data_IF_903321993637
#
_entry.id   IF_903321993637
#
_cell.length_a   1.000
_cell.length_b   1.000
_cell.length_c   1.000
_cell.angle_alpha   90.00
_cell.angle_beta   90.00
_cell.angle_gamma   90.00
#
_symmetry.space_group_name_H-M   'P 1'
#
loop_
_entity.id
_entity.type
_entity.pdbx_description
1 polymer ?
#
# COMPACT_ATOMS: atom_id res chain seq x y z
N UNK A 1 -12.89 13.14 21.70
CA UNK A 1 -12.36 13.95 20.64
C UNK A 1 -12.75 13.63 19.59
N UNK A 2 -13.48 14.55 18.25
CA UNK A 2 -13.93 13.99 16.69
C UNK A 2 -12.70 14.16 16.04
N UNK A 3 -12.94 13.34 14.90
CA UNK A 3 -12.08 13.27 13.97
C UNK A 3 -11.61 14.49 13.27
N UNK A 4 -10.34 15.03 12.34
CA UNK A 4 -9.69 16.04 12.45
C UNK A 4 -9.33 16.03 10.51
N UNK A 5 -10.08 16.70 10.26
CA UNK A 5 -9.48 16.97 8.69
C UNK A 5 -9.00 18.42 8.35
N UNK A 6 -7.64 18.44 8.09
CA UNK A 6 -7.01 19.58 7.84
C UNK A 6 -6.27 19.76 5.90
N UNK A 7 -6.77 20.09 5.33
CA UNK A 7 -7.19 20.26 3.81
C UNK A 7 -6.44 21.93 3.23
N UNK A 8 -4.69 21.29 2.69
CA UNK A 8 -4.03 22.20 2.22
C UNK A 8 -5.18 23.71 1.02
N UNK A 9 -4.97 24.86 1.41
CA UNK A 9 -5.45 25.64 0.43
C UNK A 9 -4.83 25.66 -0.79
N UNK A 10 -3.20 25.43 -0.72
CA UNK A 10 -2.42 25.15 -1.78
C UNK A 10 -1.40 24.13 -1.67
N UNK A 11 -1.32 23.02 -2.49
CA UNK A 11 -1.15 21.95 -2.91
C UNK A 11 0.42 22.20 -2.50
N UNK A 12 1.34 21.50 -1.58
CA UNK A 12 3.04 21.18 -1.66
C UNK A 12 2.81 19.97 -3.10
N UNK A 13 3.95 20.31 -3.85
CA UNK A 13 4.37 19.66 -5.07
C UNK A 13 5.91 19.46 -4.95
N UNK A 14 6.24 17.92 -4.89
CA UNK A 14 7.73 17.48 -4.63
C UNK A 14 7.55 16.75 -5.84
N UNK A 15 9.08 16.61 -6.50
CA UNK A 15 9.27 15.56 -7.54
C UNK A 15 10.00 14.06 -6.52
N UNK A 16 8.84 13.20 -7.21
CA UNK A 16 9.83 12.22 -6.38
C UNK A 16 10.66 10.65 -7.46
N UNK A 17 10.94 9.76 -7.36
CA UNK A 17 11.88 8.91 -7.78
C UNK A 17 13.06 8.98 -8.11
N UNK A 18 13.56 7.83 -8.65
CA UNK A 18 15.08 7.72 -8.85
C UNK A 18 15.15 9.12 -9.91
N UNK A 19 14.33 9.29 -10.86
CA UNK A 19 14.77 10.18 -11.95
C UNK A 19 13.58 11.27 -11.83
N UNK A 20 13.15 11.51 -10.49
CA UNK A 20 12.44 12.81 -10.09
C UNK A 20 11.10 13.39 -11.44
N UNK A 21 11.16 12.35 -12.09
CA UNK A 21 10.23 12.69 -13.34
C UNK A 21 8.58 12.21 -12.34
N UNK A 22 8.05 12.24 -11.46
CA UNK A 22 6.59 12.08 -11.31
C UNK A 22 6.93 13.24 -9.88
N UNK A 23 5.49 14.05 -9.97
CA UNK A 23 5.50 14.88 -9.38
C UNK A 23 4.40 14.59 -8.26
N UNK A 24 4.77 15.13 -7.07
CA UNK A 24 3.62 14.68 -5.82
C UNK A 24 2.91 15.44 -5.45
N UNK A 25 1.56 15.56 -5.08
CA UNK A 25 1.02 16.90 -4.63
C UNK A 25 0.49 16.66 -3.13
N UNK A 26 0.99 17.28 -1.81
CA UNK A 26 0.58 17.29 -0.53
C UNK A 26 -0.79 17.87 -0.47
N UNK A 27 -1.93 16.80 -0.22
CA UNK A 27 -3.35 17.69 -0.10
C UNK A 27 -3.50 17.81 1.52
N UNK A 28 -2.87 17.26 2.06
CA UNK A 28 -3.28 17.87 3.37
C UNK A 28 -3.52 16.31 4.48
N UNK A 29 -3.91 16.66 5.53
CA UNK A 29 -3.69 15.36 6.64
C UNK A 29 -5.07 14.80 6.78
N UNK A 30 -5.26 13.81 7.82
CA UNK A 30 -6.41 13.37 8.29
C UNK A 30 -5.94 12.66 9.80
N UNK A 31 -6.49 13.34 11.03
CA UNK A 31 -6.17 12.62 12.30
C UNK A 31 -7.59 11.89 12.29
N UNK A 32 -6.78 10.25 13.32
CA UNK A 32 -8.25 9.49 13.12
C UNK A 32 -8.17 9.12 14.47
N UNK A 33 -9.02 8.92 15.31
CA UNK A 33 -8.84 8.69 16.76
C UNK A 33 -9.02 6.90 17.20
N UNK A 34 -8.56 6.56 18.21
CA UNK A 34 -8.98 5.17 18.04
C UNK A 34 -10.09 4.77 17.81
N UNK A 35 -10.15 3.63 16.94
CA UNK A 35 -11.38 3.06 16.21
C UNK A 35 -11.90 3.28 15.20
N UNK A 36 -11.09 4.76 14.81
CA UNK A 36 -12.08 5.72 13.32
C UNK A 36 -11.26 5.20 12.10
N UNK A 37 -12.00 4.87 11.11
CA UNK A 37 -11.73 4.41 9.90
C UNK A 37 -11.90 5.75 8.67
N UNK A 38 -11.09 5.24 7.49
CA UNK A 38 -11.05 6.49 6.40
C UNK A 38 -11.32 5.80 5.33
N UNK A 39 -11.88 5.53 4.33
CA UNK A 39 -11.86 5.37 3.15
C UNK A 39 -11.64 6.24 1.75
N UNK A 40 -10.28 5.65 0.96
CA UNK A 40 -10.20 6.13 0.17
C UNK A 40 -11.25 5.67 -1.28
N UNK A 41 -11.63 6.61 -1.87
CA UNK A 41 -12.42 5.73 -3.47
C UNK A 41 -12.00 6.72 -4.47
N UNK A 42 -11.81 5.78 -5.64
CA UNK A 42 -11.96 5.82 -6.77
C UNK A 42 -12.86 6.09 -7.89
N UNK A 43 -12.52 6.75 -8.58
CA UNK A 43 -13.77 7.52 -9.91
C UNK A 43 -14.20 6.01 -10.46
N UNK A 44 -13.30 5.00 -10.82
CA UNK A 44 -13.47 4.06 -11.16
C UNK A 44 -14.41 2.78 -10.12
N UNK A 45 -15.72 2.26 -10.53
CA UNK A 45 -16.43 1.47 -9.67
C UNK A 45 -16.13 0.44 -8.91
N UNK A 46 -16.11 0.32 -7.95
CA UNK A 46 -15.33 -0.81 -6.61
C UNK A 46 -13.90 -0.53 -6.70
N UNK A 47 -13.13 0.31 -6.39
CA UNK A 47 -11.78 0.65 -5.97
C UNK A 47 -12.35 1.26 -4.73
N UNK A 48 -11.86 0.85 -3.29
CA UNK A 48 -11.83 1.32 -2.44
C UNK A 48 -10.50 0.81 -1.29
N UNK A 49 -9.87 1.52 -0.43
CA UNK A 49 -8.54 1.40 0.53
C UNK A 49 -9.62 2.16 1.52
N UNK A 50 -9.34 1.28 2.66
CA UNK A 50 -9.33 1.71 4.09
C UNK A 50 -7.95 1.99 4.63
N UNK A 51 -8.16 2.73 5.90
CA UNK A 51 -7.07 2.58 7.09
C UNK A 51 -8.06 3.04 8.14
N UNK A 52 -7.42 2.08 9.32
CA UNK A 52 -8.07 2.02 10.47
C UNK A 52 -7.51 2.50 11.85
N UNK A 53 -7.49 3.01 12.23
CA UNK A 53 -7.04 3.69 13.78
C UNK A 53 -6.99 2.73 14.62
N UNK A 54 -6.03 2.08 15.44
CA UNK A 54 -6.57 1.40 16.67
C UNK A 54 -5.75 1.62 17.64
N UNK A 55 -6.09 1.16 18.79
CA UNK A 55 -4.85 1.20 20.12
C UNK A 55 -3.77 1.22 20.23
N UNK A 56 -3.49 0.28 19.60
CA UNK A 56 -1.95 -0.71 19.08
C UNK A 56 -1.00 0.41 18.13
N UNK A 57 -1.67 1.21 17.13
CA UNK A 57 -1.45 1.44 15.66
C UNK A 57 -2.47 1.66 14.62
N UNK A 58 -2.08 1.43 13.47
CA UNK A 58 -2.85 1.23 12.57
C UNK A 58 -2.87 -0.10 11.57
N UNK A 59 -4.22 -0.33 11.26
CA UNK A 59 -4.55 -1.47 10.13
C UNK A 59 -3.32 -0.55 8.81
N UNK A 60 -2.27 -1.20 8.64
CA UNK A 60 -1.48 -0.51 7.03
C UNK A 60 -2.71 -0.75 5.89
N UNK A 61 -3.51 -1.67 5.94
CA UNK A 61 -4.37 -1.61 5.01
C UNK A 61 -5.51 -2.75 5.03
N UNK A 62 -6.39 -3.23 4.53
CA UNK A 62 -7.44 -4.10 4.23
C UNK A 62 -6.45 -5.54 4.46
N UNK A 63 -7.16 -6.84 4.27
CA UNK A 63 -7.06 -8.29 4.88
C UNK A 63 -6.58 -8.23 2.84
N UNK A 64 -5.17 -9.05 3.07
CA UNK A 64 -4.62 -9.26 1.84
C UNK A 64 -5.03 -9.99 0.36
N UNK A 65 -5.71 -11.23 0.93
CA UNK A 65 -6.52 -12.39 0.35
C UNK A 65 -7.92 -12.49 0.38
N UNK A 66 -8.50 -11.41 0.51
CA UNK A 66 -9.80 -11.41 0.43
C UNK A 66 -10.32 -9.51 0.27
N UNK A 67 -10.42 -8.87 1.44
CA UNK A 67 -11.28 -7.36 0.97
C UNK A 67 -10.27 -6.64 -0.13
N UNK A 68 -8.96 -6.70 -0.21
CA UNK A 68 -8.30 -5.74 -1.26
C UNK A 68 -8.72 -6.08 -2.51
N UNK A 69 -8.23 -8.04 -2.55
CA UNK A 69 -8.84 -8.29 -3.96
C UNK A 69 -9.85 -7.78 -4.26
N UNK A 70 -11.07 -8.29 -3.44
CA UNK A 70 -12.82 -7.61 -3.69
C UNK A 70 -12.88 -6.21 -4.13
N UNK A 71 -11.85 -5.57 -3.83
CA UNK A 71 -12.21 -3.99 -3.85
C UNK A 71 -11.12 -3.92 -4.98
N UNK A 72 -10.58 -4.59 -6.37
CA UNK A 72 -10.08 -4.15 -7.25
C UNK A 72 -8.26 -3.69 -6.64
N UNK A 73 -7.73 -4.25 -5.44
CA UNK A 73 -6.16 -4.16 -5.35
C UNK A 73 -5.28 -5.94 -5.23
N UNK A 74 -4.80 -5.51 -5.86
CA UNK A 74 -3.58 -6.53 -5.77
C UNK A 74 -2.14 -6.51 -4.71
N UNK A 75 -2.29 -6.53 -3.41
CA UNK A 75 -1.01 -6.40 -3.00
C UNK A 75 0.14 -7.05 -3.01
N UNK A 76 1.31 -6.73 -3.49
CA UNK A 76 2.57 -6.73 -3.56
C UNK A 76 3.45 -6.36 -2.74
N UNK A 77 4.55 -6.88 -2.13
CA UNK A 77 6.00 -6.69 -1.59
C UNK A 77 6.73 -6.49 -2.89
N UNK A 78 7.50 -5.28 -2.70
CA UNK A 78 8.44 -5.18 -3.62
C UNK A 78 9.75 -4.73 -2.80
N UNK A 79 10.81 -4.99 -3.78
CA UNK A 79 11.99 -4.54 -2.70
C UNK A 79 12.71 -3.59 -3.66
N UNK A 80 13.25 -2.81 -3.33
CA UNK A 80 13.79 -1.59 -4.05
C UNK A 80 15.50 -1.72 -3.91
N UNK A 81 16.39 -2.54 -5.08
CA UNK A 81 17.31 -3.49 -5.39
C UNK A 81 18.74 -2.42 -5.19
N UNK A 82 18.40 -0.74 -5.68
CA UNK A 82 19.28 -0.40 -4.97
C UNK A 82 19.92 0.22 -3.71
N UNK A 83 18.46 0.30 -2.47
CA UNK A 83 18.40 1.00 -1.12
C UNK A 83 18.13 -0.04 -0.87
N UNK A 84 18.11 -1.64 -1.49
CA UNK A 84 17.52 -2.46 -0.55
C UNK A 84 16.17 -2.55 0.42
N UNK A 85 15.84 -1.19 0.17
CA UNK A 85 14.28 -1.00 1.17
C UNK A 85 13.04 -1.86 0.51
N UNK A 86 12.40 -2.33 1.03
CA UNK A 86 11.58 -3.14 0.99
C UNK A 86 9.98 -2.40 1.60
N UNK A 87 8.67 -2.33 0.40
CA UNK A 87 7.85 -1.70 0.85
C UNK A 87 6.24 -3.00 -0.07
N UNK A 88 5.27 -2.59 0.77
CA UNK A 88 4.02 -2.95 -0.07
C UNK A 88 2.99 -1.91 -0.84
N UNK A 89 2.67 -2.27 -2.16
CA UNK A 89 2.13 -1.79 -2.64
C UNK A 89 0.90 -2.16 -3.21
N UNK A 90 -0.35 -1.63 -3.53
CA UNK A 90 -1.84 -1.71 -3.61
C UNK A 90 -2.31 -1.53 -5.08
N UNK A 91 -1.84 -2.48 -5.90
CA UNK A 91 -1.60 -2.50 -7.44
C UNK A 91 -3.06 -2.63 -7.92
N UNK A 92 -3.56 -1.25 -8.58
CA UNK A 92 -4.99 -1.77 -9.21
C UNK A 92 -4.90 -2.88 -10.62
N UNK A 93 -6.00 -3.75 -10.19
CA UNK A 93 -5.90 -5.06 -11.31
C UNK A 93 -6.29 -4.28 -12.54
N UNK A 94 -5.60 -5.15 -13.48
CA UNK A 94 -5.34 -4.51 -15.19
C UNK A 94 -4.50 -3.57 -15.17
N UNK A 95 -2.99 -3.11 -14.39
CA UNK A 95 -1.99 -2.12 -14.46
C UNK A 95 -1.08 -2.40 -14.30
N UNK A 96 -0.92 -4.02 -15.09
CA UNK A 96 0.50 -4.45 -14.61
C UNK A 96 1.63 -3.90 -15.85
N UNK A 97 0.98 -3.22 -16.95
CA UNK A 97 2.08 -2.64 -17.59
C UNK A 97 2.49 -1.47 -16.80
N UNK A 98 1.26 -0.68 -16.24
CA UNK A 98 1.94 0.64 -15.87
C UNK A 98 2.46 0.15 -14.72
N UNK A 99 2.81 -0.83 -13.73
CA UNK A 99 3.55 -1.10 -12.72
C UNK A 99 5.12 -1.54 -13.56
N UNK A 100 5.29 -2.19 -14.15
CA UNK A 100 6.21 -2.99 -14.47
C UNK A 100 6.83 -1.51 -15.30
N UNK A 101 6.40 -0.80 -16.08
CA UNK A 101 7.21 0.36 -16.65
C UNK A 101 7.70 1.41 -15.64
N UNK A 102 7.07 1.32 -14.35
CA UNK A 102 7.41 2.30 -13.16
C UNK A 102 8.23 1.33 -12.33
N UNK A 103 8.51 0.00 -12.10
CA UNK A 103 9.06 -0.73 -11.38
C UNK A 103 11.02 -0.60 -11.84
N UNK A 104 10.58 -0.82 -13.45
CA UNK A 104 11.86 -0.92 -14.30
C UNK A 104 12.54 0.78 -13.86
N UNK A 105 11.99 1.95 -13.75
CA UNK A 105 12.23 2.76 -13.72
C UNK A 105 12.68 3.52 -12.44
N UNK A 106 12.42 2.56 -11.35
CA UNK A 106 12.18 3.06 -10.10
C UNK A 106 13.30 1.64 -9.42
N UNK A 107 13.74 0.74 -9.86
CA UNK A 107 14.67 -0.36 -9.79
C UNK A 107 14.18 -1.08 -8.70
N UNK A 108 12.91 -1.83 -9.14
CA UNK A 108 12.21 -2.47 -7.92
C UNK A 108 11.97 -3.81 -8.29
N UNK A 109 11.94 -5.40 -7.40
CA UNK A 109 11.08 -6.47 -7.97
C UNK A 109 10.61 -6.85 -7.32
N UNK A 110 9.31 -7.64 -7.75
CA UNK A 110 8.30 -8.06 -7.02
C UNK A 110 8.91 -9.54 -5.93
N UNK A 111 8.89 -9.33 -4.59
CA UNK A 111 9.23 -10.22 -3.90
C UNK A 111 8.05 -11.27 -3.90
N UNK A 112 7.02 -10.75 -3.51
CA UNK A 112 5.49 -11.76 -3.17
C UNK A 112 4.34 -11.16 -3.92
N UNK A 113 3.63 -11.96 -4.19
CA UNK A 113 2.36 -11.74 -4.39
C UNK A 113 1.34 -11.98 -3.36
N UNK A 114 0.90 -10.83 -2.18
CA UNK A 114 0.10 -11.10 -1.19
C UNK A 114 -1.15 -11.63 -1.29
N UNK A 115 -1.62 -11.43 -2.00
CA UNK A 115 -3.24 -11.91 -2.00
C UNK A 115 -3.35 -13.75 -2.75
N UNK A 116 -2.05 -13.99 -2.99
CA UNK A 116 -2.30 -15.65 -3.22
C UNK A 116 -2.18 -16.36 -2.10
N UNK A 117 -2.85 -17.42 -1.61
CA UNK A 117 -2.68 -17.79 -0.34
C UNK A 117 -1.46 -19.08 -0.24
N UNK A 118 -1.12 -19.34 -1.74
CA UNK A 118 -0.10 -20.45 -1.29
C UNK A 118 1.32 -19.48 -1.18
N UNK A 119 1.19 -18.54 -1.45
CA UNK A 119 2.88 -17.42 -0.81
C UNK A 119 2.45 -17.09 0.57
N UNK A 120 1.25 -16.86 1.02
CA UNK A 120 1.28 -16.45 2.21
C UNK A 120 1.42 -17.55 3.21
N UNK A 121 0.87 -19.37 3.28
CA UNK A 121 1.45 -20.41 3.70
C UNK A 121 2.55 -20.41 3.70
N UNK A 122 3.02 -20.29 2.61
CA UNK A 122 4.87 -20.64 2.43
C UNK A 122 5.50 -19.31 3.50
N UNK A 123 5.43 -18.20 3.56
CA UNK A 123 5.44 -17.41 4.62
C UNK A 123 5.36 -18.01 5.93
N UNK A 124 4.63 -18.29 6.51
CA UNK A 124 3.47 -18.93 7.72
C UNK A 124 4.35 -19.69 7.74
N UNK A 125 4.82 -20.53 7.17
CA UNK A 125 5.51 -22.33 7.19
C UNK A 125 7.11 -21.82 7.69
N UNK A 126 7.49 -20.81 6.91
CA UNK A 126 9.31 -20.23 7.48
C UNK A 126 9.21 -19.57 8.48
N UNK A 127 8.23 -18.65 8.68
CA UNK A 127 8.50 -17.95 9.88
C UNK A 127 7.73 -18.52 11.48
N UNK A 128 6.82 -19.32 10.65
CA UNK A 128 6.50 -20.53 12.13
C UNK A 128 7.64 -21.36 12.49
N UNK A 129 8.19 -22.41 11.65
CA UNK A 129 9.18 -22.87 11.86
C UNK A 129 10.46 -22.72 12.70
N UNK A 130 10.54 -21.01 12.46
CA UNK A 130 12.11 -20.39 12.66
C UNK A 130 11.69 -20.15 14.15
N UNK A 131 10.56 -20.20 14.72
CA UNK A 131 9.64 -19.50 16.19
C UNK A 131 10.30 -21.37 16.94
N UNK A 132 10.64 -22.33 16.49
CA UNK A 132 10.94 -23.48 17.22
C UNK A 132 12.13 -23.69 17.27
N UNK A 133 12.66 -22.65 17.37
CA UNK A 133 14.01 -22.97 18.12
C UNK A 133 14.51 -21.92 18.65
#
# INVERSE_FOLDING_TARGET
>A
MEMKINLKKRKREFPTGLKKLEIIKDCGSIYLNKNEMITFKSKKKNLEYDVVKKKWGYYATPSLNARLKNKGYMPILVKNTITKRYFVFLQEIGMEKELKEYMEQESLEIICRLDEIKNLKKIEFFFNKSNEK
#
